data_IF_445273118084
#
_entry.id   IF_445273118084
#
_cell.length_a   1.000
_cell.length_b   1.000
_cell.length_c   1.000
_cell.angle_alpha   90.00
_cell.angle_beta   90.00
_cell.angle_gamma   90.00
#
_symmetry.space_group_name_H-M   'P 1'
#
loop_
_entity.id
_entity.type
_entity.pdbx_description
1 polymer ?
#
# COMPACT_ATOMS: atom_id res chain seq x y z
N UNK A 1 -36.45 -0.04 10.74
CA UNK A 1 -35.83 -0.66 9.63
C UNK A 1 -35.71 -1.92 9.26
N UNK A 2 -36.09 -2.42 8.18
CA UNK A 2 -35.51 -3.67 7.53
C UNK A 2 -33.99 -4.07 7.97
N UNK A 3 -33.18 -4.87 8.23
CA UNK A 3 -32.42 -5.19 7.62
C UNK A 3 -32.03 -5.45 6.50
N UNK A 4 -30.77 -4.72 5.81
CA UNK A 4 -30.60 -4.55 4.30
C UNK A 4 -30.42 -6.17 4.05
N UNK A 5 -31.05 -6.10 3.09
CA UNK A 5 -31.06 -7.44 2.01
C UNK A 5 -29.21 -7.85 2.15
N UNK A 6 -29.05 -9.17 2.16
CA UNK A 6 -27.70 -9.91 2.30
C UNK A 6 -27.11 -10.18 0.51
N UNK A 7 -26.25 -9.52 0.15
CA UNK A 7 -25.55 -9.65 -0.94
C UNK A 7 -25.95 -11.51 -1.60
N UNK A 8 -26.42 -11.09 -2.42
CA UNK A 8 -26.01 -12.55 -3.17
C UNK A 8 -24.49 -13.18 -3.77
N UNK A 9 -23.94 -14.31 -3.08
CA UNK A 9 -23.07 -14.84 -3.74
C UNK A 9 -23.22 -16.13 -4.64
N UNK A 10 -22.55 -16.23 -5.83
CA UNK A 10 -22.28 -17.30 -6.43
C UNK A 10 -20.70 -18.10 -6.20
N UNK A 11 -20.94 -19.36 -5.75
CA UNK A 11 -19.21 -20.00 -5.84
C UNK A 11 -18.78 -19.98 -7.27
N UNK A 12 -17.87 -19.85 -7.27
CA UNK A 12 -17.07 -19.86 -8.73
C UNK A 12 -16.12 -21.80 -8.44
N UNK A 13 -14.89 -21.64 -7.74
CA UNK A 13 -14.31 -22.04 -7.53
C UNK A 13 -13.99 -21.80 -5.88
N UNK A 14 -12.97 -23.17 -5.40
CA UNK A 14 -12.86 -22.98 -3.81
C UNK A 14 -12.09 -21.69 -3.70
N UNK A 15 -12.03 -20.46 -4.12
CA UNK A 15 -11.35 -19.17 -3.59
C UNK A 15 -11.67 -18.15 -4.52
N UNK A 16 -13.04 -18.26 -5.10
CA UNK A 16 -13.78 -17.37 -5.08
C UNK A 16 -15.38 -17.22 -5.61
N UNK A 17 -15.42 -16.45 -4.84
CA UNK A 17 -17.04 -15.88 -5.25
C UNK A 17 -17.60 -14.63 -6.08
N UNK A 18 -18.48 -15.06 -6.38
CA UNK A 18 -19.01 -13.82 -7.72
C UNK A 18 -20.15 -13.17 -6.67
N UNK A 19 -20.71 -11.90 -7.00
CA UNK A 19 -21.56 -10.98 -7.07
C UNK A 19 -21.97 -10.86 -8.56
N UNK A 20 -22.98 -11.61 -8.46
CA UNK A 20 -23.78 -11.16 -9.89
C UNK A 20 -24.11 -9.96 -10.26
N UNK A 21 -23.53 -9.04 -11.42
CA UNK A 21 -24.19 -7.91 -11.99
C UNK A 21 -25.57 -7.69 -11.67
N UNK A 22 -26.28 -6.93 -10.52
CA UNK A 22 -27.28 -6.43 -10.06
C UNK A 22 -27.73 -5.37 -10.16
N UNK A 23 -28.97 -4.40 -10.63
CA UNK A 23 -29.09 -3.05 -10.08
C UNK A 23 -28.87 -1.79 -11.30
N UNK A 24 -27.91 -1.43 -11.15
CA UNK A 24 -27.28 -0.55 -11.70
C UNK A 24 -26.00 -0.84 -11.55
N UNK A 25 -25.07 -1.75 -11.44
CA UNK A 25 -23.83 -2.72 -11.74
C UNK A 25 -23.60 -2.99 -13.08
N UNK A 26 -22.26 -2.40 -12.91
CA UNK A 26 -21.99 -2.08 -14.48
C UNK A 26 -20.61 -3.80 -14.96
N UNK A 27 -20.27 -4.16 -13.67
CA UNK A 27 -19.67 -5.33 -14.00
C UNK A 27 -20.43 -6.49 -12.66
N UNK A 28 -19.91 -7.57 -12.76
CA UNK A 28 -20.01 -8.73 -11.60
C UNK A 28 -18.67 -8.10 -10.40
N UNK A 29 -18.90 -8.12 -9.52
CA UNK A 29 -17.69 -8.36 -8.21
C UNK A 29 -17.07 -9.69 -7.91
N UNK A 30 -16.20 -9.85 -7.54
CA UNK A 30 -14.99 -11.22 -7.18
C UNK A 30 -14.85 -11.25 -5.87
N UNK A 31 -14.74 -11.73 -5.02
CA UNK A 31 -14.42 -11.71 -3.53
C UNK A 31 -13.56 -13.15 -3.93
N UNK A 32 -12.04 -13.42 -3.39
CA UNK A 32 -10.81 -14.27 -3.48
C UNK A 32 -11.56 -14.91 -2.10
N UNK A 33 -11.61 -15.85 -1.37
CA UNK A 33 -11.50 -16.64 0.00
C UNK A 33 -12.35 -17.97 -0.45
N UNK A 34 -11.18 -18.73 0.66
CA UNK A 34 -11.95 -19.82 0.63
C UNK A 34 -13.15 -20.28 1.64
N UNK A 35 -13.77 -21.16 1.66
CA UNK A 35 -14.59 -21.94 2.34
C UNK A 35 -14.84 -21.46 3.47
N UNK A 36 -13.77 -20.84 4.57
CA UNK A 36 -14.08 -20.30 6.11
C UNK A 36 -13.98 -19.32 5.92
N UNK A 37 -13.16 -18.68 5.38
CA UNK A 37 -13.41 -16.73 5.05
C UNK A 37 -14.60 -16.28 4.41
N UNK A 38 -15.08 -16.93 3.74
CA UNK A 38 -16.60 -16.44 2.90
C UNK A 38 -17.73 -16.42 3.98
N UNK A 39 -17.55 -17.17 5.16
CA UNK A 39 -18.20 -17.29 6.18
C UNK A 39 -18.41 -16.41 6.94
N UNK A 40 -17.39 -15.51 7.58
CA UNK A 40 -17.17 -14.21 8.20
C UNK A 40 -17.80 -12.52 7.20
N UNK A 41 -17.13 -13.33 6.35
CA UNK A 41 -17.22 -11.88 4.68
C UNK A 41 -18.32 -11.66 4.57
N UNK A 42 -19.46 -12.70 4.50
CA UNK A 42 -20.77 -12.94 4.30
C UNK A 42 -21.72 -12.67 5.32
N UNK A 43 -21.13 -12.16 6.73
CA UNK A 43 -21.87 -11.30 7.97
C UNK A 43 -21.74 -10.28 7.51
N UNK A 44 -20.28 -9.71 7.18
CA UNK A 44 -20.43 -8.25 7.18
C UNK A 44 -20.62 -7.53 6.18
N UNK A 45 -20.48 -6.31 6.13
CA UNK A 45 -20.80 -5.15 5.08
C UNK A 45 -19.99 -4.78 3.94
N UNK A 46 -18.82 -5.51 3.57
CA UNK A 46 -18.17 -5.38 3.15
C UNK A 46 -18.15 -6.12 1.45
N UNK A 47 -19.05 -6.87 1.43
CA UNK A 47 -19.44 -7.26 0.06
C UNK A 47 -20.44 -6.49 -1.15
N UNK A 48 -21.32 -5.68 0.15
CA UNK A 48 -22.09 -4.15 -0.17
C UNK A 48 -20.74 -3.26 -0.94
N UNK A 49 -19.80 -3.14 -0.58
CA UNK A 49 -19.16 -2.11 -0.89
C UNK A 49 -18.43 -2.85 -2.23
N UNK A 50 -18.30 -4.01 -2.72
CA UNK A 50 -17.33 -4.55 -3.50
C UNK A 50 -18.82 -4.37 -4.88
N UNK A 51 -19.82 -4.34 -4.41
CA UNK A 51 -21.67 -4.58 -5.23
C UNK A 51 -21.46 -3.13 -5.43
N UNK A 52 -20.83 -2.13 -4.50
CA UNK A 52 -21.22 -0.59 -4.78
C UNK A 52 -20.23 0.45 -5.66
N UNK A 53 -18.70 -0.47 -5.23
CA UNK A 53 -18.14 -0.05 -6.54
C UNK A 53 -18.31 -0.32 -7.37
N UNK A 54 -18.64 -1.73 -8.75
CA UNK A 54 -18.90 -1.77 -9.26
C UNK A 54 -19.97 -1.29 -9.93
N UNK A 55 -20.55 0.00 -9.57
CA UNK A 55 -21.94 0.99 -10.22
C UNK A 55 -20.86 2.28 -10.99
N UNK A 56 -19.43 2.47 -10.57
CA UNK A 56 -18.45 3.44 -10.46
C UNK A 56 -18.36 3.20 -12.32
N UNK A 57 -18.35 4.82 -13.36
CA UNK A 57 -18.14 4.80 -14.64
C UNK A 57 -16.87 4.33 -15.00
N UNK A 58 -16.78 3.80 -16.10
CA UNK A 58 -15.47 3.45 -16.67
C UNK A 58 -14.64 2.70 -15.60
N UNK A 59 -15.84 1.79 -14.52
CA UNK A 59 -15.18 0.30 -14.27
C UNK A 59 -15.21 -0.85 -15.37
N UNK A 60 -13.90 -1.58 -15.07
CA UNK A 60 -13.69 -2.73 -16.23
C UNK A 60 -13.43 -3.71 -15.38
N UNK A 61 -13.69 -5.15 -16.28
CA UNK A 61 -13.97 -6.24 -15.71
C UNK A 61 -14.30 -7.13 -14.60
N UNK A 62 -14.42 -6.43 -12.97
CA UNK A 62 -14.98 -6.90 -12.36
C UNK A 62 -14.19 -5.46 -10.66
N UNK A 63 -15.29 -5.80 -10.17
CA UNK A 63 -14.97 -4.85 -8.76
C UNK A 63 -14.40 -5.99 -8.05
N UNK A 64 -13.37 -5.95 -7.37
CA UNK A 64 -12.71 -7.33 -6.97
C UNK A 64 -12.36 -6.89 -5.24
N UNK A 65 -12.43 -8.32 -4.52
CA UNK A 65 -11.86 -7.83 -3.11
C UNK A 65 -10.75 -9.34 -2.63
N UNK A 66 -10.18 -8.99 -2.12
CA UNK A 66 -8.76 -9.56 -1.63
C UNK A 66 -9.33 -10.84 -0.39
N UNK A 67 -8.27 -11.50 0.29
CA UNK A 67 -8.98 -12.38 0.90
C UNK A 67 -9.38 -11.67 2.41
N UNK A 68 -8.41 -10.64 2.32
CA UNK A 68 -8.76 -9.64 4.01
C UNK A 68 -9.24 -8.51 3.84
N UNK A 69 -11.07 -8.42 2.97
CA UNK A 69 -11.64 -7.95 2.75
C UNK A 69 -12.51 -7.93 4.24
N UNK A 70 -12.60 -6.02 4.26
CA UNK A 70 -13.47 -5.87 5.35
C UNK A 70 -14.32 -4.51 5.05
N UNK A 71 -15.10 -4.05 6.03
CA UNK A 71 -16.12 -2.77 5.50
C UNK A 71 -14.84 -1.72 5.75
N UNK A 72 -14.92 -0.77 4.69
CA UNK A 72 -13.90 0.52 4.57
C UNK A 72 -15.30 2.01 4.56
N UNK A 73 -14.35 3.00 3.92
CA UNK A 73 -14.90 3.85 3.12
C UNK A 73 -15.16 4.51 2.11
N UNK A 74 -16.00 3.56 1.48
CA UNK A 74 -17.24 3.84 0.35
C UNK A 74 -15.74 2.43 -0.35
N UNK A 75 -15.10 2.12 -0.53
CA UNK A 75 -14.48 0.79 -0.91
C UNK A 75 -13.70 0.11 0.68
N UNK A 76 -14.39 -1.28 0.31
CA UNK A 76 -13.73 -1.97 1.35
C UNK A 76 -12.11 -1.91 0.96
N UNK A 77 -12.09 -1.98 2.27
CA UNK A 77 -10.38 -2.13 2.37
C UNK A 77 -10.03 -3.77 2.18
N UNK A 78 -9.18 -3.82 1.52
CA UNK A 78 -8.77 -5.79 0.98
C UNK A 78 -9.02 -4.94 -0.93
N UNK A 79 -9.91 -3.84 -1.47
CA UNK A 79 -10.52 -3.63 -2.69
C UNK A 79 -9.26 -3.45 -3.21
N UNK A 80 -9.72 -3.76 -5.10
CA UNK A 80 -8.84 -3.64 -5.81
C UNK A 80 -10.12 -3.39 -6.68
N UNK A 81 -9.80 -2.32 -7.91
CA UNK A 81 -11.01 -1.44 -9.38
C UNK A 81 -9.85 -1.16 -9.93
N UNK A 82 -10.11 -1.54 -11.56
CA UNK A 82 -9.64 -0.47 -12.75
C UNK A 82 -10.50 0.38 -13.18
N UNK A 83 -10.35 1.41 -13.25
CA UNK A 83 -11.19 2.15 -14.68
C UNK A 83 -10.42 2.23 -15.55
N UNK A 84 -10.96 2.57 -16.48
CA UNK A 84 -10.49 3.31 -18.04
C UNK A 84 -9.81 4.57 -17.39
N UNK A 85 -8.76 4.82 -18.18
CA UNK A 85 -7.69 6.35 -18.07
C UNK A 85 -8.88 7.21 -18.37
N UNK A 86 -9.38 7.12 -19.51
CA UNK A 86 -9.86 7.99 -19.99
C UNK A 86 -11.56 8.42 -20.06
N UNK A 87 -12.09 7.15 -19.61
CA UNK A 87 -13.40 7.61 -19.69
C UNK A 87 -13.94 7.30 -18.06
N UNK A 88 -12.94 6.78 -16.96
CA UNK A 88 -13.37 6.22 -15.80
C UNK A 88 -12.64 7.48 -14.85
N UNK A 89 -13.70 7.12 -13.53
CA UNK A 89 -13.30 7.60 -12.53
C UNK A 89 -11.46 7.21 -11.30
N UNK A 90 -11.70 8.27 -10.37
CA UNK A 90 -11.07 8.50 -9.80
C UNK A 90 -11.95 8.68 -8.01
N UNK A 91 -11.59 7.81 -7.36
CA UNK A 91 -12.19 8.32 -5.78
C UNK A 91 -11.01 8.05 -4.67
N UNK A 92 -11.27 9.12 -4.07
CA UNK A 92 -10.10 8.95 -2.78
C UNK A 92 -10.23 7.85 -1.91
N UNK A 93 -11.70 7.33 -1.34
CA UNK A 93 -12.33 6.23 -1.14
C UNK A 93 -11.90 5.26 -1.05
N UNK A 94 -11.50 5.08 -2.39
CA UNK A 94 -10.30 3.78 -3.10
C UNK A 94 -9.30 3.92 -2.86
N UNK A 95 -9.02 4.92 -2.21
CA UNK A 95 -7.48 5.00 -2.67
C UNK A 95 -7.27 4.64 -0.63
N UNK A 96 -8.34 5.35 0.07
CA UNK A 96 -7.64 4.99 1.33
C UNK A 96 -7.28 6.40 2.17
N UNK A 97 -6.99 6.72 3.62
CA UNK A 97 -6.93 7.89 3.96
C UNK A 97 -5.51 8.04 4.09
N UNK A 98 -4.84 6.88 4.25
CA UNK A 98 -3.39 7.07 4.70
C UNK A 98 -2.87 6.10 3.16
N UNK A 99 -2.53 6.95 2.35
CA UNK A 99 -2.40 7.52 1.21
C UNK A 99 -0.43 6.81 1.03
N UNK A 100 0.06 5.80 0.41
CA UNK A 100 0.87 5.12 -0.06
C UNK A 100 1.48 4.27 2.07
N UNK A 101 -0.01 4.64 2.45
CA UNK A 101 0.05 3.01 3.68
C UNK A 101 0.99 1.79 3.08
N UNK A 102 1.89 1.80 3.41
CA UNK A 102 2.73 0.23 2.71
C UNK A 102 3.86 0.08 3.85
N UNK A 103 4.36 -1.15 3.55
CA UNK A 103 5.53 -2.19 3.66
C UNK A 103 7.09 -2.19 3.36
N UNK A 104 7.88 -2.29 4.15
CA UNK A 104 8.94 -2.67 3.69
C UNK A 104 10.06 -3.30 4.63
N UNK A 105 10.49 -4.69 3.80
CA UNK A 105 11.36 -5.19 4.48
C UNK A 105 13.12 -5.22 4.25
N UNK A 106 13.75 -5.42 5.55
CA UNK A 106 15.29 -5.34 5.45
C UNK A 106 15.39 -6.61 6.04
N UNK A 107 16.36 -7.30 4.59
CA UNK A 107 17.47 -8.15 4.75
C UNK A 107 18.65 -7.78 5.98
N UNK A 108 19.23 -8.73 6.93
CA UNK A 108 20.42 -8.45 7.43
C UNK A 108 21.30 -9.99 7.03
N UNK A 109 22.46 -9.46 7.72
CA UNK A 109 23.65 -11.25 7.69
C UNK A 109 22.89 -12.13 8.84
N UNK A 110 22.39 -11.15 9.63
CA UNK A 110 22.65 -11.74 11.07
C UNK A 110 21.40 -13.43 10.73
N UNK A 111 22.03 -13.86 11.81
CA UNK A 111 20.99 -15.29 12.29
C UNK A 111 20.74 -14.93 13.76
N UNK A 112 19.38 -15.62 13.61
CA UNK A 112 18.86 -15.33 15.18
C UNK A 112 19.52 -15.58 16.17
N UNK A 113 20.69 -16.81 16.36
CA UNK A 113 21.58 -17.16 17.11
C UNK A 113 22.43 -15.49 17.68
N UNK A 114 22.34 -14.61 16.65
CA UNK A 114 23.67 -13.98 16.84
C UNK A 114 22.85 -12.54 17.10
N UNK A 115 21.28 -12.63 17.25
CA UNK A 115 20.20 -11.62 17.58
C UNK A 115 20.09 -11.76 19.36
N UNK A 116 19.74 -12.95 19.66
CA UNK A 116 18.95 -13.47 20.94
C UNK A 116 19.46 -12.96 22.09
N UNK A 117 20.73 -12.54 21.89
CA UNK A 117 21.41 -12.39 23.37
C UNK A 117 20.86 -10.72 23.85
N UNK A 118 20.83 -10.03 22.77
CA UNK A 118 20.77 -8.70 22.38
C UNK A 118 18.97 -7.86 21.98
N UNK A 119 18.30 -9.20 22.08
CA UNK A 119 17.06 -8.70 21.38
C UNK A 119 16.28 -7.36 22.42
N UNK A 120 16.03 -7.74 23.51
CA UNK A 120 15.76 -6.68 24.51
C UNK A 120 16.19 -5.55 24.22
N UNK A 121 17.80 -5.58 24.66
CA UNK A 121 18.63 -4.10 24.62
C UNK A 121 18.26 -3.22 22.87
N UNK A 122 18.27 -4.11 22.01
CA UNK A 122 17.95 -3.34 20.52
C UNK A 122 16.76 -2.97 20.49
N UNK A 123 14.82 -4.01 21.23
CA UNK A 123 13.63 -3.52 21.09
C UNK A 123 13.69 -2.21 21.38
N UNK A 124 14.47 -2.07 22.80
CA UNK A 124 14.49 -1.07 23.54
C UNK A 124 15.00 0.26 23.06
N UNK A 125 16.34 0.17 22.24
CA UNK A 125 16.79 0.94 22.05
C UNK A 125 15.76 2.03 20.52
N UNK A 126 15.25 0.20 19.25
CA UNK A 126 14.76 0.97 18.56
C UNK A 126 13.19 1.96 19.12
N UNK A 127 12.55 1.53 20.11
CA UNK A 127 11.56 2.35 20.67
C UNK A 127 12.17 3.85 21.25
N UNK A 128 13.44 3.74 21.84
CA UNK A 128 13.58 4.98 21.89
C UNK A 128 14.45 6.04 21.25
N UNK A 129 14.92 5.45 19.41
CA UNK A 129 15.29 6.03 18.75
C UNK A 129 14.41 6.33 17.76
N UNK A 130 13.05 5.46 17.66
CA UNK A 130 12.07 5.43 16.28
C UNK A 130 10.68 6.12 17.29
N UNK A 131 10.76 7.53 16.71
CA UNK A 131 9.37 8.08 17.37
C UNK A 131 8.07 7.29 16.83
N UNK A 132 7.09 6.96 17.76
CA UNK A 132 5.99 6.43 17.20
C UNK A 132 5.28 6.96 18.05
N UNK A 133 3.52 6.76 17.73
CA UNK A 133 2.49 6.95 18.50
C UNK A 133 1.77 8.58 17.91
N UNK A 134 0.74 8.60 18.20
CA UNK A 134 0.01 9.52 18.14
C UNK A 134 0.61 10.79 18.27
N UNK A 135 0.37 11.69 17.37
CA UNK A 135 0.99 13.38 17.77
C UNK A 135 3.03 13.28 17.65
N UNK A 136 3.21 11.77 17.81
CA UNK A 136 4.45 11.88 17.40
C UNK A 136 5.36 13.00 16.83
N UNK A 137 6.46 13.33 17.01
CA UNK A 137 6.86 14.37 16.22
C UNK A 137 8.44 13.63 15.80
N UNK A 138 8.54 13.93 14.63
CA UNK A 138 10.20 13.66 13.98
C UNK A 138 11.19 14.78 14.91
N UNK A 139 12.45 14.17 14.62
CA UNK A 139 13.67 14.48 15.19
C UNK A 139 13.99 15.46 13.88
N UNK A 140 13.63 15.39 13.26
CA UNK A 140 14.01 16.64 11.74
C UNK A 140 13.09 18.09 11.66
N UNK A 141 13.66 19.16 11.78
CA UNK A 141 13.28 20.40 11.37
C UNK A 141 13.10 20.74 10.35
N UNK A 142 12.06 20.27 9.38
CA UNK A 142 12.05 21.29 8.10
C UNK A 142 11.18 22.24 8.23
N UNK A 143 11.80 23.53 7.04
CA UNK A 143 11.07 24.22 6.29
C UNK A 143 10.00 23.70 5.81
N UNK A 144 8.94 24.90 5.35
CA UNK A 144 7.69 24.47 4.40
C UNK A 144 8.43 24.36 3.10
N UNK A 145 9.33 24.73 2.63
CA UNK A 145 10.36 24.78 1.11
C UNK A 145 10.79 23.22 0.82
N UNK A 146 11.82 23.24 1.90
CA UNK A 146 12.07 21.21 2.27
C UNK A 146 10.97 20.36 2.31
N UNK A 147 10.20 20.68 3.17
CA UNK A 147 8.98 19.83 3.14
C UNK A 147 8.41 19.49 1.42
N UNK A 148 8.09 20.86 0.87
CA UNK A 148 7.56 20.78 -0.65
C UNK A 148 8.56 20.13 -1.55
N UNK A 149 10.03 19.88 -1.05
CA UNK A 149 10.85 19.33 -1.76
C UNK A 149 11.04 18.08 -1.67
N UNK A 150 10.39 16.95 -0.39
CA UNK A 150 10.13 16.04 -0.04
C UNK A 150 8.87 15.24 -0.88
N UNK A 151 8.00 16.42 -0.96
CA UNK A 151 6.67 15.95 -1.46
C UNK A 151 6.75 15.61 -3.25
N UNK A 152 8.15 16.15 -3.70
CA UNK A 152 8.03 16.76 -5.33
C UNK A 152 9.00 14.79 -5.48
N UNK A 153 9.73 14.54 -4.60
CA UNK A 153 11.16 13.79 -4.85
C UNK A 153 11.03 12.64 -4.07
N UNK A 154 9.89 12.52 -2.57
CA UNK A 154 10.03 11.11 -2.29
C UNK A 154 11.32 10.80 -1.52
N UNK A 155 11.94 9.33 -1.79
CA UNK A 155 13.00 8.80 -1.38
C UNK A 155 14.25 8.92 -1.42
N UNK A 156 14.20 9.74 -2.95
CA UNK A 156 15.57 10.68 -3.57
C UNK A 156 16.03 11.13 -2.83
N UNK A 157 14.82 12.53 -1.84
CA UNK A 157 15.55 13.80 -1.21
C UNK A 157 15.98 13.14 0.23
N UNK A 158 15.39 11.79 0.69
CA UNK A 158 15.56 11.18 1.90
C UNK A 158 17.26 10.60 1.72
N UNK A 159 17.57 10.09 0.59
CA UNK A 159 18.49 9.80 -0.40
C UNK A 159 19.99 10.53 -0.26
N UNK A 160 19.50 11.79 -1.15
CA UNK A 160 20.40 12.86 -0.85
C UNK A 160 20.51 13.48 0.54
N UNK A 161 20.05 13.86 1.46
CA UNK A 161 20.23 14.66 2.41
C UNK A 161 20.65 13.28 3.53
N UNK A 162 21.52 12.28 3.18
CA UNK A 162 21.72 11.21 3.77
C UNK A 162 21.58 9.72 4.61
N UNK A 163 19.90 10.02 4.32
CA UNK A 163 19.24 8.96 4.98
C UNK A 163 19.08 7.29 4.02
N UNK A 164 19.88 6.98 3.58
CA UNK A 164 20.41 5.25 3.03
C UNK A 164 21.28 5.64 1.72
N UNK A 165 20.86 4.93 0.81
CA UNK A 165 21.94 4.46 -0.35
C UNK A 165 20.72 4.84 -1.71
N UNK A 166 21.57 4.68 -2.72
CA UNK A 166 21.10 4.57 -4.37
C UNK A 166 20.22 3.43 -4.77
N UNK A 167 20.89 2.01 -4.20
CA UNK A 167 20.41 0.76 -3.83
C UNK A 167 19.36 0.56 -3.09
N UNK A 168 18.74 1.43 -1.83
CA UNK A 168 17.24 1.64 -1.82
C UNK A 168 16.45 2.02 -2.71
N UNK A 169 16.38 2.86 -3.49
CA UNK A 169 16.10 3.26 -4.60
C UNK A 169 15.29 2.41 -5.49
N UNK A 170 16.26 1.68 -5.95
CA UNK A 170 16.14 0.18 -6.93
C UNK A 170 15.06 -0.80 -6.36
N UNK A 171 15.23 -0.91 -4.97
CA UNK A 171 14.04 -2.15 -4.55
C UNK A 171 12.96 -1.49 -3.73
N UNK A 172 12.51 -0.46 -4.26
CA UNK A 172 11.60 0.24 -3.65
C UNK A 172 10.64 0.05 -5.05
N UNK A 173 9.08 0.34 -4.86
CA UNK A 173 8.02 0.31 -5.54
C UNK A 173 8.19 1.85 -5.97
N UNK A 174 8.58 1.72 -7.67
CA UNK A 174 8.30 3.09 -8.44
C UNK A 174 9.94 4.10 -8.22
N UNK A 175 10.77 3.25 -7.60
CA UNK A 175 12.02 4.57 -7.11
C UNK A 175 11.68 5.05 -6.18
N UNK A 176 10.46 5.13 -4.98
CA UNK A 176 10.35 6.01 -4.10
C UNK A 176 10.00 7.01 -4.58
N UNK A 177 9.38 7.37 -5.89
CA UNK A 177 9.16 8.80 -6.16
C UNK A 177 7.75 8.35 -7.35
N UNK A 178 6.13 8.66 -6.96
CA UNK A 178 5.56 8.68 -8.24
C UNK A 178 5.96 10.23 -8.46
N UNK A 179 5.82 10.47 -10.02
CA UNK A 179 5.75 11.03 -10.87
C UNK A 179 4.47 11.66 -11.12
N UNK A 180 4.79 13.32 -11.30
CA UNK A 180 3.56 13.97 -11.59
C UNK A 180 3.15 14.44 -10.22
N UNK A 181 3.89 14.60 -8.95
CA UNK A 181 3.48 14.96 -7.55
C UNK A 181 3.50 16.70 -7.58
N UNK A 182 2.43 17.16 -7.24
CA UNK A 182 2.16 19.10 -7.03
C UNK A 182 1.94 19.44 -6.17
N UNK A 183 3.24 19.70 -5.11
CA UNK A 183 2.92 20.45 -3.66
C UNK A 183 2.01 21.12 -3.72
N UNK A 184 1.64 22.31 -4.55
CA UNK A 184 0.72 23.65 -4.83
C UNK A 184 -0.63 22.93 -4.47
N UNK A 185 -1.11 21.89 -4.65
CA UNK A 185 -2.16 21.03 -4.73
C UNK A 185 -2.41 20.12 -3.36
N UNK A 186 -1.46 20.12 -2.58
CA UNK A 186 -1.43 20.01 -0.83
C UNK A 186 -1.99 20.79 0.07
N UNK A 187 -2.91 21.26 0.52
CA UNK A 187 -3.47 22.13 1.33
C UNK A 187 -2.26 22.48 2.80
N UNK A 188 -2.41 23.72 3.13
CA UNK A 188 -1.53 24.49 3.96
C UNK A 188 -2.28 23.84 5.36
N UNK A 189 -3.38 22.90 5.66
CA UNK A 189 -3.52 22.29 6.59
C UNK A 189 -2.86 20.85 6.42
N UNK A 190 -2.70 20.10 5.02
CA UNK A 190 -1.88 18.76 4.78
C UNK A 190 -0.47 18.98 5.51
N UNK A 191 0.22 20.59 5.02
CA UNK A 191 1.25 20.72 5.13
C UNK A 191 1.73 20.84 6.76
N UNK A 192 0.79 21.37 7.62
CA UNK A 192 0.83 21.92 8.29
C UNK A 192 0.78 20.35 9.73
N UNK A 193 0.36 19.66 9.28
CA UNK A 193 0.19 18.50 10.01
C UNK A 193 1.04 17.29 8.98
N UNK A 194 1.65 17.29 8.41
CA UNK A 194 2.80 16.42 7.91
C UNK A 194 4.03 16.87 8.18
N UNK A 195 4.50 18.18 8.06
CA UNK A 195 6.28 18.74 8.65
C UNK A 195 6.48 17.82 9.84
N UNK A 196 5.64 18.12 11.19
CA UNK A 196 6.69 17.69 12.54
C UNK A 196 6.51 16.18 12.54
N UNK A 197 5.69 15.60 11.27
CA UNK A 197 5.52 13.86 11.44
C UNK A 197 6.66 13.02 10.71
N UNK A 198 7.73 13.75 9.65
CA UNK A 198 8.31 13.15 8.86
C UNK A 198 9.45 12.31 9.53
N UNK A 199 9.22 10.91 8.77
CA UNK A 199 10.35 10.19 10.16
C UNK A 199 9.25 9.86 11.26
N UNK A 200 8.48 9.28 11.12
CA UNK A 200 7.99 8.57 12.15
C UNK A 200 6.87 7.65 11.93
N UNK A 201 6.56 6.41 13.43
CA UNK A 201 6.16 5.48 12.42
C UNK A 201 4.39 5.52 12.73
N UNK A 202 3.69 6.31 13.42
CA UNK A 202 2.82 6.58 13.90
C UNK A 202 1.96 5.34 15.15
N UNK A 203 1.18 5.65 14.70
CA UNK A 203 -0.35 4.48 15.04
C UNK A 203 -1.05 3.75 14.62
N UNK A 204 -1.70 3.01 15.16
CA UNK A 204 -2.75 2.03 14.61
C UNK A 204 -2.27 0.81 14.26
N UNK A 205 -2.17 0.17 12.87
CA UNK A 205 -1.50 -0.56 12.61
C UNK A 205 0.08 -0.60 11.93
N UNK A 206 0.75 0.42 12.32
CA UNK A 206 1.92 0.94 12.27
C UNK A 206 3.07 0.33 12.77
N UNK A 207 3.71 -0.17 12.46
CA UNK A 207 4.63 -1.29 13.43
C UNK A 207 6.19 -1.09 12.94
N UNK A 208 7.07 -1.25 13.55
CA UNK A 208 8.57 -1.82 13.34
C UNK A 208 8.55 -3.10 13.95
N UNK A 209 9.04 -4.12 13.25
CA UNK A 209 9.18 -5.56 14.13
C UNK A 209 10.33 -6.00 13.71
N UNK A 210 11.25 -6.92 14.39
CA UNK A 210 12.25 -7.75 13.86
C UNK A 210 11.93 -9.09 14.28
N UNK A 211 12.20 -9.44 13.29
CA UNK A 211 11.64 -11.00 12.98
C UNK A 211 12.42 -11.94 12.56
N UNK A 212 12.54 -12.94 11.54
CA UNK A 212 13.28 -13.86 11.21
C UNK A 212 12.60 -15.00 10.36
N UNK A 213 13.35 -15.20 9.46
CA UNK A 213 12.92 -16.44 7.94
C UNK A 213 12.24 -17.59 8.82
N UNK A 214 11.38 -18.17 9.23
CA UNK A 214 10.97 -19.40 9.79
C UNK A 214 11.20 -20.42 8.71
N UNK A 215 10.60 -20.45 7.46
CA UNK A 215 10.19 -20.99 6.57
C UNK A 215 10.22 -20.86 5.23
N UNK A 216 10.97 -21.41 4.49
CA UNK A 216 10.99 -20.85 2.82
C UNK A 216 10.17 -21.75 1.94
N UNK A 217 9.17 -21.30 1.12
CA UNK A 217 8.48 -22.15 0.70
C UNK A 217 9.16 -22.51 -1.33
N UNK A 218 9.53 -21.41 -1.19
CA UNK A 218 10.13 -21.49 -2.60
C UNK A 218 12.00 -20.61 -2.76
N UNK A 219 12.90 -21.51 -2.76
CA UNK A 219 14.37 -21.78 -2.54
C UNK A 219 14.83 -21.21 -3.73
N UNK A 220 14.16 -20.92 -4.54
CA UNK A 220 14.91 -20.69 -6.05
C UNK A 220 14.58 -18.90 -5.89
N UNK A 221 13.26 -18.55 -5.31
CA UNK A 221 12.60 -17.09 -5.31
C UNK A 221 13.57 -16.19 -4.12
N UNK A 222 13.94 -17.39 -3.07
CA UNK A 222 14.56 -16.80 -1.58
C UNK A 222 15.58 -16.68 -1.93
N UNK A 223 16.46 -17.56 -2.75
CA UNK A 223 17.89 -17.42 -3.39
C UNK A 223 18.22 -15.73 -3.87
N UNK A 224 17.46 -15.28 -4.87
CA UNK A 224 17.31 -14.07 -5.44
C UNK A 224 16.92 -12.82 -4.31
N UNK A 225 15.94 -13.54 -3.55
CA UNK A 225 15.54 -12.05 -2.59
C UNK A 225 16.45 -11.96 -1.11
N UNK A 226 17.70 -13.00 -1.39
CA UNK A 226 18.71 -12.88 -0.32
C UNK A 226 17.98 -13.09 1.31
N UNK A 227 17.17 -14.07 0.72
CA UNK A 227 16.50 -14.71 2.17
C UNK A 227 16.77 -16.18 2.24
N UNK A 228 17.03 -16.15 3.72
CA UNK A 228 17.52 -17.51 4.33
C UNK A 228 16.85 -18.24 5.59
N UNK A 229 16.80 -19.17 5.95
CA UNK A 229 16.07 -19.76 7.25
C UNK A 229 16.76 -19.21 8.25
N UNK A 230 16.37 -18.77 9.10
CA UNK A 230 16.83 -18.25 10.18
C UNK A 230 17.55 -17.02 10.74
N UNK A 231 17.40 -15.98 9.42
CA UNK A 231 17.99 -15.23 9.27
C UNK A 231 16.79 -13.54 9.62
N UNK A 232 17.82 -13.03 10.44
CA UNK A 232 17.15 -12.18 10.76
C UNK A 232 16.50 -10.58 9.84
N UNK A 233 14.98 -10.71 9.91
CA UNK A 233 14.41 -9.29 9.45
C UNK A 233 14.14 -8.20 9.84
N UNK A 234 14.09 -7.34 9.32
CA UNK A 234 13.04 -6.37 9.70
C UNK A 234 11.94 -5.37 8.85
N UNK A 235 10.67 -6.21 9.80
CA UNK A 235 9.63 -5.35 8.52
C UNK A 235 9.20 -4.10 9.32
N UNK A 236 9.40 -3.39 8.38
CA UNK A 236 8.44 -1.57 8.85
C UNK A 236 7.52 -1.38 7.81
N UNK A 237 6.17 -0.90 8.65
CA UNK A 237 4.75 -0.77 8.12
C UNK A 237 5.05 0.74 8.76
N UNK A 238 4.46 1.74 7.76
CA UNK A 238 4.11 3.12 8.22
C UNK A 238 3.76 3.39 6.43
N UNK A 239 2.63 5.05 6.74
CA UNK A 239 2.16 5.44 5.67
C UNK A 239 2.79 7.00 5.10
N UNK A 240 1.56 7.82 5.07
CA UNK A 240 2.14 9.13 4.79
C UNK A 240 1.39 10.01 5.82
N UNK A 241 1.19 9.37 6.82
CA UNK A 241 0.97 10.40 8.18
C UNK A 241 -0.33 11.30 8.42
N UNK A 242 -0.72 12.04 9.05
CA UNK A 242 -1.56 13.26 9.03
C UNK A 242 -1.73 13.74 7.56
N UNK A 243 -0.34 14.11 6.76
CA UNK A 243 -0.55 14.33 5.53
C UNK A 243 -1.62 14.21 4.55
N UNK A 244 -1.46 12.73 3.87
CA UNK A 244 -1.99 12.37 3.02
C UNK A 244 -3.55 11.84 3.83
N UNK A 245 -3.73 11.38 4.99
CA UNK A 245 -4.95 11.63 5.83
C UNK A 245 -5.84 12.76 5.41
N UNK A 246 -5.16 14.43 5.42
CA UNK A 246 -5.71 15.71 4.98
C UNK A 246 -6.23 15.35 3.76
N UNK A 247 -4.65 14.94 3.09
CA UNK A 247 -5.17 15.13 1.08
C UNK A 247 -6.48 14.31 0.98
N UNK A 248 -6.65 13.59 1.53
CA UNK A 248 -7.50 12.31 0.99
C UNK A 248 -9.01 13.15 1.74
N UNK A 249 -9.26 13.37 3.05
CA UNK A 249 -10.22 14.42 3.59
C UNK A 249 -10.79 15.64 2.22
N UNK A 250 -9.22 16.72 2.35
CA UNK A 250 -9.61 17.50 1.10
C UNK A 250 -10.09 17.38 -0.19
N UNK A 251 -9.95 16.32 -0.66
CA UNK A 251 -10.36 15.70 -1.98
C UNK A 251 -11.64 15.36 -1.62
N UNK A 252 -12.18 14.59 -0.98
CA UNK A 252 -13.29 13.77 -0.30
C UNK A 252 -14.41 14.95 -0.28
N UNK A 253 -13.66 15.89 0.42
CA UNK A 253 -14.96 17.12 0.35
C UNK A 253 -14.97 17.43 -1.12
N UNK A 254 -14.29 17.79 -1.71
CA UNK A 254 -14.43 18.95 -3.21
C UNK A 254 -14.84 17.50 -4.17
N UNK A 255 -14.38 16.66 -4.30
CA UNK A 255 -15.29 15.56 -5.07
C UNK A 255 -16.53 15.31 -4.70
N UNK A 256 -17.13 15.12 -3.19
CA UNK A 256 -18.62 15.09 -2.71
C UNK A 256 -19.54 15.79 -3.33
N UNK A 257 -18.81 17.66 -3.21
CA UNK A 257 -19.68 18.15 -3.98
C UNK A 257 -19.94 18.35 -5.45
N UNK A 258 -18.50 17.98 -6.06
CA UNK A 258 -18.76 17.67 -7.84
C UNK A 258 -19.56 16.30 -7.68
N UNK A 259 -19.84 15.07 -7.27
CA UNK A 259 -20.56 14.02 -7.65
C UNK A 259 -21.74 14.62 -8.27
N UNK A 260 -22.43 15.74 -7.56
CA UNK A 260 -23.86 16.36 -7.33
C UNK A 260 -24.10 17.20 -8.62
N UNK A 261 -22.92 17.71 -9.19
CA UNK A 261 -22.92 18.12 -10.91
C UNK A 261 -23.19 17.42 -11.60
N UNK A 262 -22.08 16.37 -11.81
CA UNK A 262 -21.98 14.95 -12.81
C UNK A 262 -23.25 14.10 -13.05
N UNK A 263 -24.07 14.38 -12.55
CA UNK A 263 -25.49 13.39 -12.63
C UNK A 263 -24.91 12.29 -12.28
N UNK A 264 -24.56 11.76 -11.19
CA UNK A 264 -23.60 10.33 -10.85
C UNK A 264 -24.39 10.07 -9.79
N UNK A 265 -25.54 9.10 -10.25
CA UNK A 265 -26.02 8.38 -8.84
C UNK A 265 -25.04 7.91 -8.55
N UNK A 266 -24.70 7.74 -6.98
CA UNK A 266 -23.69 6.62 -6.18
C UNK A 266 -24.54 6.04 -5.29
N UNK A 267 -24.58 4.55 -5.34
CA UNK A 267 -25.00 3.99 -4.17
C UNK A 267 -24.91 3.95 -2.87
N UNK A 268 -23.58 5.03 -2.40
CA UNK A 268 -23.63 5.24 -1.30
C UNK A 268 -22.28 6.46 -1.02
N UNK A 269 -22.91 7.48 -0.89
CA UNK A 269 -22.01 9.22 -0.59
C UNK A 269 -20.46 8.97 -0.53
N UNK A 270 -20.27 7.70 0.30
CA UNK A 270 -18.62 7.23 0.40
C UNK A 270 -17.89 7.32 -0.75
N UNK A 271 -18.57 6.96 -2.13
CA UNK A 271 -17.42 6.67 -3.00
C UNK A 271 -17.87 8.28 -3.88
N UNK A 272 -17.98 9.11 -3.35
CA UNK A 272 -17.15 10.44 -3.79
C UNK A 272 -16.31 10.57 -4.78
N UNK A 273 -16.19 10.94 -6.42
CA UNK A 273 -15.44 10.76 -7.19
C UNK A 273 -15.42 11.51 -8.33
N UNK A 274 -14.57 11.96 -9.20
CA UNK A 274 -14.94 12.75 -10.15
C UNK A 274 -13.90 11.61 -11.27
N UNK A 275 -13.99 12.41 -13.19
CA UNK A 275 -13.43 11.33 -13.84
C UNK A 275 -12.02 11.91 -13.65
N UNK A 276 -11.35 10.68 -14.04
CA UNK A 276 -9.81 10.65 -13.87
C UNK A 276 -8.95 12.37 -14.77
N UNK A 277 -10.01 11.95 -16.39
CA UNK A 277 -9.69 13.35 -17.04
C UNK A 277 -10.24 14.56 -16.65
N UNK A 278 -10.88 14.39 -15.21
CA UNK A 278 -11.38 16.13 -15.07
C UNK A 278 -10.13 16.89 -14.01
N UNK A 279 -10.25 18.21 -14.67
CA UNK A 279 -9.06 18.95 -13.55
C UNK A 279 -9.52 18.52 -12.12
N UNK A 280 -10.36 17.93 -11.33
CA UNK A 280 -10.49 17.92 -10.02
C UNK A 280 -9.73 16.10 -9.98
N UNK A 281 -9.79 15.62 -11.11
CA UNK A 281 -9.30 14.36 -10.91
C UNK A 281 -7.90 14.83 -10.98
N UNK A 282 -6.93 15.04 -12.54
CA UNK A 282 -5.53 15.31 -12.12
C UNK A 282 -5.16 15.83 -11.22
N UNK A 283 -5.65 16.94 -10.47
CA UNK A 283 -5.34 17.56 -9.31
C UNK A 283 -5.12 16.24 -8.12
N UNK A 284 -6.54 15.73 -8.21
CA UNK A 284 -6.10 14.20 -6.85
C UNK A 284 -4.75 13.73 -7.22
N UNK A 285 -4.87 13.21 -8.35
CA UNK A 285 -3.80 12.50 -8.73
C UNK A 285 -2.51 12.86 -8.49
N UNK A 286 -2.16 14.26 -8.77
CA UNK A 286 -0.37 14.74 -8.56
C UNK A 286 -1.08 14.98 -6.66
N UNK A 287 -1.87 15.86 -6.00
CA UNK A 287 -1.93 15.77 -4.46
C UNK A 287 -1.64 14.69 -4.11
N UNK A 288 -1.97 13.57 -4.58
CA UNK A 288 -2.30 11.93 -4.15
C UNK A 288 -0.32 11.38 -4.01
N UNK A 289 0.11 11.68 -5.47
CA UNK A 289 1.72 11.66 -5.67
C UNK A 289 2.46 12.27 -4.74
N UNK A 290 2.71 13.02 -4.34
CA UNK A 290 2.91 14.00 -3.35
C UNK A 290 2.79 13.56 -2.24
N UNK A 291 1.41 12.92 -1.81
CA UNK A 291 1.41 11.81 -0.07
C UNK A 291 2.26 11.28 -0.61
N UNK A 292 2.35 10.08 -1.60
CA UNK A 292 2.99 8.66 -1.42
C UNK A 292 4.58 9.22 -1.70
N UNK A 293 4.84 10.20 -1.88
CA UNK A 293 6.37 10.21 -1.79
C UNK A 293 6.79 11.02 -0.21
N UNK A 294 6.01 11.40 0.06
CA UNK A 294 6.02 11.94 1.48
C UNK A 294 6.26 10.72 2.16
N UNK A 295 5.38 9.31 1.88
CA UNK A 295 5.57 8.57 3.01
C UNK A 295 6.66 7.42 2.49
N UNK A 296 6.96 7.58 1.39
CA UNK A 296 8.61 6.68 1.19
C UNK A 296 9.59 7.34 1.12
N UNK A 297 9.82 8.76 1.36
CA UNK A 297 10.50 9.58 2.17
C UNK A 297 11.21 9.02 3.89
N UNK A 298 8.94 8.81 4.29
CA UNK A 298 9.36 9.15 5.78
C UNK A 298 9.69 6.77 6.07
N UNK A 299 9.59 5.91 5.10
CA UNK A 299 10.36 4.78 5.80
C UNK A 299 11.44 4.70 5.29
N UNK A 300 11.60 5.45 3.76
CA UNK A 300 13.31 5.87 3.70
C UNK A 300 14.29 5.77 4.87
N UNK A 301 13.55 7.16 5.92
CA UNK A 301 14.24 7.67 7.07
C UNK A 301 14.32 6.65 8.19
N UNK A 302 12.98 6.08 8.46
CA UNK A 302 12.81 4.65 9.37
C UNK A 302 13.49 3.73 9.23
N UNK A 303 13.98 3.38 7.65
CA UNK A 303 14.85 2.80 7.93
C UNK A 303 16.12 3.30 8.03
N UNK A 304 16.84 3.90 7.63
CA UNK A 304 18.16 4.41 8.07
C UNK A 304 17.96 5.03 9.14
N UNK A 305 17.15 5.08 10.36
CA UNK A 305 17.55 5.34 11.83
C UNK A 305 17.42 3.47 12.24
N UNK A 306 16.71 2.50 11.60
CA UNK A 306 16.73 1.61 12.25
C UNK A 306 18.27 0.83 11.69
N UNK A 307 18.49 0.88 10.98
CA UNK A 307 20.09 0.83 10.80
C UNK A 307 20.92 1.37 11.95
N UNK A 308 20.88 2.44 11.93
CA UNK A 308 22.10 3.32 12.72
C UNK A 308 21.74 2.16 13.99
N UNK A 309 20.40 2.03 14.45
CA UNK A 309 20.37 1.81 15.97
C UNK A 309 20.84 0.24 16.11
N UNK A 310 20.53 -0.31 15.11
CA UNK A 310 21.35 -1.90 14.65
C UNK A 310 23.09 -1.89 14.82
N UNK A 311 23.36 -0.76 14.68
CA UNK A 311 24.80 -0.76 14.37
C UNK A 311 25.32 -0.37 15.81
N UNK A 312 24.88 0.49 16.28
CA UNK A 312 25.12 1.47 17.80
C UNK A 312 24.73 -0.34 18.83
N UNK A 313 23.51 -0.71 18.71
CA UNK A 313 23.78 -1.74 19.51
C UNK A 313 24.35 -2.69 19.29
N UNK A 314 24.38 -3.52 18.24
CA UNK A 314 25.16 -4.57 17.97
C UNK A 314 27.12 -4.28 17.83
N UNK A 315 27.33 -3.11 18.08
CA UNK A 315 28.65 -2.84 17.63
C UNK A 315 29.31 -3.36 16.48
N UNK A 316 28.20 -3.08 15.49
CA UNK A 316 28.91 -4.16 14.30
C UNK A 316 28.87 -2.90 13.12
N UNK A 317 29.65 -3.53 12.01
CA UNK A 317 29.94 -2.63 11.04
C UNK A 317 28.72 -2.83 9.74
N UNK A 318 28.37 -1.09 9.38
CA UNK A 318 27.46 -1.63 8.12
C UNK A 318 27.72 -2.84 7.38
N UNK A 319 28.97 -3.16 6.94
CA UNK A 319 29.24 -4.43 6.29
C UNK A 319 28.55 -5.86 6.35
N UNK A 320 29.16 -6.16 8.07
CA UNK A 320 28.60 -6.74 8.78
C UNK A 320 27.40 -7.24 8.74
N UNK A 321 26.90 -6.06 9.22
CA UNK A 321 25.25 -6.26 9.37
C UNK A 321 24.80 -6.69 7.95
N UNK A 322 25.13 -6.01 7.42
CA UNK A 322 24.40 -6.37 5.75
C UNK A 322 22.28 -6.02 5.54
N UNK A 323 22.31 -4.85 6.63
CA UNK A 323 21.28 -4.55 6.60
C UNK A 323 20.86 -4.02 4.99
N UNK A 324 19.74 -4.82 4.42
CA UNK A 324 19.68 -4.40 2.87
C UNK A 324 18.00 -3.73 2.78
N UNK A 325 17.71 -3.30 1.98
CA UNK A 325 16.44 -3.04 1.86
C UNK A 325 16.12 -4.20 0.48
N UNK A 326 15.05 -5.52 1.08
CA UNK A 326 14.58 -6.30 0.05
C UNK A 326 13.51 -5.82 -0.93
N UNK A 327 12.85 -5.19 -0.66
CA UNK A 327 11.41 -4.35 -1.14
C UNK A 327 10.91 -3.33 -0.41
N UNK A 328 10.36 -2.33 -0.89
CA UNK A 328 9.19 -1.40 -0.68
C UNK A 328 7.94 -1.71 -1.40
N UNK A 329 6.90 -1.68 -0.79
CA UNK A 329 5.71 -1.68 -1.87
C UNK A 329 4.49 -1.07 -0.84
N UNK A 330 3.58 -0.43 -1.59
CA UNK A 330 2.30 0.13 -1.05
C UNK A 330 0.87 -0.78 -1.09
N UNK A 331 0.06 -0.13 -0.23
CA UNK A 331 -0.54 -1.27 -0.14
C UNK A 331 -2.22 0.09 0.00
N UNK A 332 -1.94 1.43 -0.32
CA UNK A 332 -3.17 2.45 -0.88
C UNK A 332 -3.06 3.20 -1.66
N UNK A 333 -2.81 2.84 -2.48
CA UNK A 333 -2.83 3.89 -3.53
C UNK A 333 -3.49 3.38 -5.25
N UNK A 334 -3.55 4.80 -5.84
CA UNK A 334 -4.35 4.89 -7.16
C UNK A 334 -3.41 5.33 -8.31
N UNK A 335 -3.20 4.22 -9.06
CA UNK A 335 -1.77 4.38 -10.33
C UNK A 335 -2.29 4.16 -11.95
N UNK A 336 -1.78 4.98 -12.42
CA UNK A 336 -1.60 4.85 -13.71
C UNK A 336 -0.86 3.38 -14.36
N UNK A 337 -1.37 2.60 -14.70
CA UNK A 337 -1.27 1.26 -15.58
C UNK A 337 -1.46 0.71 -16.51
N UNK A 338 -0.74 0.18 -17.63
CA UNK A 338 -1.36 -0.88 -18.53
C UNK A 338 -1.80 -1.87 -18.60
N UNK A 339 -2.85 -2.66 -18.67
CA UNK A 339 -3.82 -4.23 -18.55
C UNK A 339 -4.07 -4.69 -20.10
N UNK A 340 -3.96 -6.01 -20.14
CA UNK A 340 -4.62 -6.15 -20.99
C UNK A 340 -5.93 -6.71 -20.49
N UNK A 341 -6.83 -6.10 -21.72
CA UNK A 341 -8.53 -6.06 -21.20
C UNK A 341 -9.39 -6.62 -22.15
N UNK A 342 -9.80 -7.63 -22.25
CA UNK A 342 -10.72 -8.26 -23.64
C UNK A 342 -9.31 -8.42 -25.03
N UNK A 343 -8.51 -8.74 -24.95
CA UNK A 343 -7.07 -8.80 -25.44
C UNK A 343 -6.51 -8.10 -25.86
N UNK A 344 -6.81 -6.64 -24.91
CA UNK A 344 -6.40 -5.11 -25.89
C UNK A 344 -5.77 -4.94 -25.14
N UNK A 345 -4.32 -3.50 -24.89
CA UNK A 345 -3.99 -3.10 -24.27
C UNK A 345 -4.64 -1.72 -24.00
N UNK A 346 -4.67 -1.37 -22.41
CA UNK A 346 -6.13 -0.31 -22.06
C UNK A 346 -5.31 0.15 -20.72
N UNK A 347 -5.13 1.49 -21.02
CA UNK A 347 -4.30 2.11 -19.72
C UNK A 347 -5.74 2.45 -19.07
N UNK A 348 -5.31 2.30 -17.51
CA UNK A 348 -6.17 2.47 -16.59
C UNK A 348 -5.59 3.07 -15.27
N UNK A 349 -6.68 3.55 -14.60
CA UNK A 349 -5.95 3.89 -12.85
C UNK A 349 -6.78 2.88 -12.30
N UNK A 350 -5.84 2.10 -11.48
CA UNK A 350 -6.22 0.68 -10.34
C UNK A 350 -6.05 1.68 -9.30
N UNK A 351 -7.27 1.55 -8.86
CA UNK A 351 -7.28 1.79 -7.29
C UNK A 351 -6.91 0.41 -6.54
N UNK A 352 -6.10 0.57 -5.62
CA UNK A 352 -5.56 -0.51 -4.05
C UNK A 352 -6.04 0.36 -3.00
N UNK A 353 -6.78 -0.26 -1.92
CA UNK A 353 -7.03 -0.07 -0.87
C UNK A 353 -6.65 -1.42 0.40
N UNK A 354 -5.53 -1.41 0.67
CA UNK A 354 -5.54 -2.66 1.49
C UNK A 354 -5.05 -3.86 0.63
N UNK A 355 -4.54 -3.56 -0.62
CA UNK A 355 -4.16 -4.15 -1.57
C UNK A 355 -3.10 -3.99 -2.25
N UNK A 356 -1.98 -5.21 -3.03
CA UNK A 356 -0.93 -4.73 -3.41
C UNK A 356 -0.29 -5.00 -4.46
N UNK A 357 0.41 -4.15 -5.03
CA UNK A 357 0.55 -4.77 -6.51
C UNK A 357 1.65 -5.45 -6.56
N UNK A 358 1.39 -6.34 -7.63
CA UNK A 358 1.97 -8.06 -7.52
C UNK A 358 2.35 -8.42 -9.03
N UNK A 359 2.73 -7.28 -9.76
CA UNK A 359 3.59 -7.71 -11.07
C UNK A 359 4.16 -9.35 -11.23
N UNK A 360 3.89 -9.99 -11.96
CA UNK A 360 4.26 -11.01 -12.65
C UNK A 360 6.01 -11.04 -13.34
N UNK A 361 6.34 -12.36 -13.78
CA UNK A 361 8.12 -12.27 -14.34
C UNK A 361 7.85 -11.20 -15.80
N UNK A 362 8.94 -10.76 -16.27
CA UNK A 362 9.39 -10.23 -17.59
C UNK A 362 8.89 -9.07 -17.36
N UNK A 363 7.57 -8.62 -16.02
CA UNK A 363 7.35 -7.48 -16.75
C UNK A 363 8.29 -5.62 -16.58
N UNK A 364 7.79 -4.93 -17.80
CA UNK A 364 8.97 -4.19 -17.68
C UNK A 364 9.02 -3.03 -16.96
N UNK A 365 8.48 -2.75 -15.89
CA UNK A 365 8.31 -1.78 -14.72
C UNK A 365 9.01 -2.70 -13.22
N UNK A 366 9.62 -3.89 -13.57
CA UNK A 366 10.38 -4.31 -12.60
C UNK A 366 11.73 -4.06 -12.50
N UNK A 367 13.05 -3.90 -11.58
CA UNK A 367 14.24 -3.74 -11.26
C UNK A 367 14.38 -4.97 -12.23
N UNK A 368 15.88 -5.25 -12.78
CA UNK A 368 16.61 -6.27 -13.08
C UNK A 368 16.36 -7.52 -12.45
N UNK A 369 16.75 -7.33 -10.74
CA UNK A 369 16.98 -8.71 -10.06
C UNK A 369 15.50 -8.59 -9.91
N UNK A 370 14.66 -8.45 -9.75
CA UNK A 370 13.17 -8.89 -9.80
C UNK A 370 12.31 -9.49 -11.11
N UNK A 371 12.91 -9.20 -12.33
CA UNK A 371 12.21 -9.24 -13.86
C UNK A 371 11.96 -10.84 -13.83
N UNK A 372 13.31 -11.60 -13.77
CA UNK A 372 12.87 -12.87 -14.00
C UNK A 372 12.14 -13.83 -12.71
N UNK A 373 11.85 -13.21 -10.98
CA UNK A 373 11.30 -13.91 -10.64
C UNK A 373 9.85 -13.23 -10.29
N UNK A 374 9.52 -12.20 -10.82
CA UNK A 374 8.45 -11.06 -10.61
C UNK A 374 8.70 -10.22 -9.31
N UNK A 375 7.77 -9.19 -9.06
CA UNK A 375 7.71 -7.73 -8.14
C UNK A 375 8.11 -9.32 -6.51
N UNK A 376 8.32 -8.60 -5.27
CA UNK A 376 8.53 -8.96 -4.33
C UNK A 376 6.77 -8.25 -3.82
N UNK A 377 6.15 -9.52 -2.82
CA UNK A 377 5.02 -8.82 -2.15
C UNK A 377 5.32 -8.76 -1.18
N UNK A 378 5.00 -8.23 0.05
CA UNK A 378 4.87 -8.17 1.46
C UNK A 378 3.46 -7.82 2.54
N UNK A 379 3.18 -8.96 2.69
CA UNK A 379 2.40 -9.12 3.62
C UNK A 379 2.53 -8.92 5.56
N UNK A 380 2.53 -8.33 5.48
CA UNK A 380 2.49 -7.98 7.47
C UNK A 380 1.43 -8.96 7.79
N UNK A 381 1.99 -9.64 9.15
CA UNK A 381 0.73 -9.66 9.80
C UNK A 381 0.05 -8.56 10.63
N UNK A 382 -0.71 -9.08 11.62
CA UNK A 382 -0.95 -8.35 13.39
C UNK A 382 0.21 -8.31 14.12
N UNK A 383 0.14 -7.54 14.75
CA UNK A 383 1.70 -7.29 15.47
C UNK A 383 2.10 -8.54 16.59
N UNK A 384 3.15 -9.35 16.14
CA UNK A 384 3.64 -10.87 16.55
C UNK A 384 3.13 -11.65 16.41
N UNK A 385 2.51 -11.89 15.07
CA UNK A 385 1.75 -12.74 13.89
C UNK A 385 3.01 -13.13 13.04
N UNK A 386 2.92 -14.01 12.16
CA UNK A 386 3.38 -14.20 11.11
C UNK A 386 2.83 -13.05 10.03
N UNK A 387 4.19 -12.97 9.25
CA UNK A 387 4.42 -12.20 8.25
C UNK A 387 4.66 -12.61 6.73
N UNK A 388 4.42 -12.29 6.02
CA UNK A 388 4.71 -13.35 4.66
C UNK A 388 5.69 -12.59 3.74
N UNK A 389 6.38 -13.33 2.70
CA UNK A 389 7.27 -12.57 1.67
C UNK A 389 6.40 -13.67 0.46
N UNK A 390 5.87 -12.96 -0.68
CA UNK A 390 5.18 -13.56 -1.75
C UNK A 390 6.28 -13.13 -3.07
N UNK A 391 5.83 -13.53 -4.15
CA UNK A 391 6.21 -13.34 -5.33
C UNK A 391 5.07 -12.71 -6.23
N UNK A 392 4.95 -11.76 -6.96
CA UNK A 392 4.38 -11.44 -8.05
C UNK A 392 3.92 -12.40 -9.40
N UNK A 393 2.77 -12.93 -9.88
CA UNK A 393 3.23 -14.02 -10.93
C UNK A 393 1.73 -13.17 -11.79
N UNK A 394 2.13 -14.38 -13.23
CA UNK A 394 1.19 -13.85 -14.41
C UNK A 394 -0.45 -13.97 -13.88
N UNK A 395 -0.60 -14.94 -13.01
CA UNK A 395 -2.04 -14.88 -12.71
C UNK A 395 -2.38 -14.05 -11.92
N UNK A 396 -1.81 -13.24 -11.23
CA UNK A 396 -2.38 -11.77 -10.99
C UNK A 396 -2.41 -10.73 -12.08
N UNK A 397 -1.55 -10.84 -12.69
CA UNK A 397 -1.60 -10.13 -14.35
C UNK A 397 -2.84 -10.13 -14.94
N UNK A 398 -3.65 -11.62 -14.91
CA UNK A 398 -4.71 -11.71 -15.65
C UNK A 398 -5.96 -11.59 -15.13
N UNK A 399 -5.77 -11.77 -13.48
CA UNK A 399 -7.20 -12.00 -12.82
C UNK A 399 -7.46 -10.73 -12.40
N UNK A 400 -6.42 -10.03 -11.92
CA UNK A 400 -6.88 -8.87 -10.52
C UNK A 400 -6.04 -7.53 -10.82
N UNK A 401 -5.72 -7.28 -12.16
CA UNK A 401 -5.14 -6.02 -12.58
C UNK A 401 -3.85 -6.20 -11.57
N UNK A 402 -2.64 -7.27 -11.86
CA UNK A 402 -1.56 -7.18 -10.97
C UNK A 402 -1.71 -7.08 -9.77
N UNK A 403 -2.27 -7.63 -9.16
CA UNK A 403 -2.56 -7.05 -7.75
C UNK A 403 -3.15 -8.31 -6.95
N UNK A 404 -2.49 -8.21 -5.21
CA UNK A 404 -2.90 -9.36 -4.46
C UNK A 404 -3.30 -8.64 -2.83
N UNK A 405 -3.35 -9.53 -1.93
CA UNK A 405 -3.25 -9.04 -0.53
C UNK A 405 -2.62 -8.17 0.19
N UNK A 406 -2.72 -7.35 1.32
CA UNK A 406 -2.15 -6.90 2.17
C UNK A 406 -1.70 -7.29 3.26
N UNK A 407 -2.45 -8.38 3.83
CA UNK A 407 -2.25 -8.49 5.05
C UNK A 407 -2.53 -10.16 5.78
N UNK A 408 -1.82 -10.79 6.08
CA UNK A 408 -2.10 -11.96 6.56
C UNK A 408 -2.73 -12.12 7.84
N UNK A 409 -4.07 -11.22 8.04
CA UNK A 409 -5.53 -11.10 8.31
C UNK A 409 -5.63 -9.82 9.41
N UNK A 410 -6.77 -10.01 9.70
CA UNK A 410 -7.50 -9.32 11.00
C UNK A 410 -8.74 -10.23 10.96
N UNK A 411 -8.57 -10.93 12.18
CA UNK A 411 -9.54 -11.63 12.69
C UNK A 411 -10.40 -10.47 13.52
N UNK A 412 -11.40 -9.91 13.41
CA UNK A 412 -12.40 -9.65 14.45
C UNK A 412 -13.21 -10.38 15.18
#
# INVERSE_FOLDING_TARGET
>A
MSAPEKIHLEKIDDCRYRIPRSGKMRVDGIIYADAKLIRNIHEDESPRQVANVAHLPGILEHSLAMPDIHWGYGFPIGGVAAFDWEEGVISPGGVGYDINCGTRVVRTNLMTQDLRPKIRELVQALFQNIPSGVGSKGALRLSAQELRRVLKEGSSWAVENGYGSAEDLEHTEDGGCLAGADPSLVSERALDRGRPQLGTLGSGNHFLEVGYVEEIYDPEVARVFGLAKDQVTVFIHSGSRGLGYQVCDDFLKKMGERVRHLGLELPDRQLACDYVQSQTGQDYLSAMAAAANYAWANRQMLMHWTREVFKDVLQMSPRDLGMRLLYDVCHNIAKRETHTIGGERREVCVHRKGATRAFGPGHPSLPEIFRETGQPVLIPGDMGRYSYVLVGTEGAMEQTFGSTCHGAGRLQ
#
